data_IF_240161089840
#
_entry.id   IF_240161089840
#
_cell.length_a   1.000
_cell.length_b   1.000
_cell.length_c   1.000
_cell.angle_alpha   90.00
_cell.angle_beta   90.00
_cell.angle_gamma   90.00
#
_symmetry.space_group_name_H-M   'P 1'
#
loop_
_entity.id
_entity.type
_entity.pdbx_description
1 polymer ?
#
# COMPACT_ATOMS: atom_id res chain seq x y z
N UNK A 1 6.15 -4.58 19.90
CA UNK A 1 5.01 -3.73 18.95
C UNK A 1 5.31 -4.01 17.27
N UNK A 2 3.96 -4.33 17.00
CA UNK A 2 4.09 -4.66 15.71
C UNK A 2 4.00 -3.44 15.04
N UNK A 3 5.22 -3.35 13.26
CA UNK A 3 4.63 -2.58 12.91
C UNK A 3 4.47 -2.94 11.32
N UNK A 4 3.30 -2.58 10.91
CA UNK A 4 3.29 -3.34 9.48
C UNK A 4 3.36 -1.73 8.58
N UNK A 5 4.45 -2.46 7.42
CA UNK A 5 3.90 -0.95 5.97
C UNK A 5 3.30 -1.56 4.84
N UNK A 6 2.64 -0.89 4.50
CA UNK A 6 1.46 -1.30 3.04
C UNK A 6 2.24 -0.54 2.05
N UNK A 7 2.78 -0.37 1.23
CA UNK A 7 3.54 -0.20 0.06
C UNK A 7 2.67 0.18 -1.19
N UNK A 8 1.96 0.57 -1.28
CA UNK A 8 0.90 0.93 -2.97
C UNK A 8 1.81 2.17 -4.29
N UNK A 9 1.57 1.24 -5.34
CA UNK A 9 1.83 1.60 -6.47
C UNK A 9 0.58 2.55 -6.63
N UNK A 10 0.90 4.27 -6.72
CA UNK A 10 -0.13 5.04 -7.55
C UNK A 10 -0.87 5.22 -8.24
N UNK A 11 -2.26 5.11 -8.02
CA UNK A 11 -2.54 4.99 -9.80
C UNK A 11 -3.51 5.90 -9.89
N UNK A 12 -4.34 6.28 -10.97
CA UNK A 12 -5.60 6.91 -11.06
C UNK A 12 -6.96 6.27 -11.15
N UNK A 13 -8.19 6.24 -10.39
CA UNK A 13 -8.10 7.14 -9.22
C UNK A 13 -6.91 6.82 -7.84
N UNK A 14 -6.35 7.86 -7.50
CA UNK A 14 -6.20 7.62 -5.93
C UNK A 14 -6.80 7.10 -5.44
N UNK A 15 -5.88 6.65 -4.32
CA UNK A 15 -6.65 5.94 -3.11
C UNK A 15 -7.24 6.93 -2.36
N UNK A 16 -8.05 6.72 -1.77
CA UNK A 16 -9.04 7.59 -0.64
C UNK A 16 -8.38 7.67 0.77
N UNK A 17 -8.57 9.07 1.34
CA UNK A 17 -8.00 8.64 2.54
C UNK A 17 -9.20 7.72 3.39
N UNK A 18 -10.51 7.61 3.30
CA UNK A 18 -11.06 6.74 3.43
C UNK A 18 -10.49 5.03 3.16
N UNK A 19 -9.98 5.10 2.30
CA UNK A 19 -10.02 3.40 1.64
C UNK A 19 -8.48 3.12 2.68
N UNK A 20 -7.51 4.03 2.77
CA UNK A 20 -6.38 3.90 3.45
C UNK A 20 -6.98 3.62 5.59
N UNK A 21 -7.88 4.44 5.74
CA UNK A 21 -8.54 4.41 7.16
C UNK A 21 -8.92 3.12 7.68
N UNK A 22 -9.76 2.36 6.04
CA UNK A 22 -10.32 1.07 6.24
C UNK A 22 -9.27 0.10 6.31
N UNK A 23 -7.87 0.39 5.21
CA UNK A 23 -6.49 -0.52 5.83
C UNK A 23 -5.56 -0.49 6.67
N UNK A 24 -6.10 0.43 7.50
CA UNK A 24 -4.78 0.44 8.92
C UNK A 24 -5.92 -0.11 9.67
N UNK A 25 -7.56 0.16 9.67
CA UNK A 25 -8.26 -0.39 10.66
C UNK A 25 -8.26 -2.02 10.48
N UNK A 26 -8.48 -2.95 9.43
CA UNK A 26 -8.49 -3.71 8.72
C UNK A 26 -7.36 -4.67 9.22
N UNK A 27 -5.88 -4.02 8.91
CA UNK A 27 -4.66 -4.65 9.10
C UNK A 27 -4.66 -5.09 11.18
N UNK A 28 -4.78 -3.79 11.50
CA UNK A 28 -4.73 -3.70 12.90
C UNK A 28 -5.51 -4.63 13.53
N UNK A 29 -7.16 -4.81 12.96
CA UNK A 29 -7.73 -5.97 13.52
C UNK A 29 -7.35 -7.24 13.26
N UNK A 30 -7.00 -7.46 11.99
CA UNK A 30 -5.93 -8.59 11.67
C UNK A 30 -5.30 -9.52 12.57
N UNK A 31 -3.80 -7.78 13.30
CA UNK A 31 -2.99 -8.43 14.16
C UNK A 31 -3.85 -8.97 15.77
N UNK A 32 -4.64 -8.25 16.03
CA UNK A 32 -5.22 -8.54 17.12
C UNK A 32 -5.64 -9.74 17.05
N UNK A 33 -6.36 -10.65 16.09
CA UNK A 33 -6.91 -11.52 16.07
C UNK A 33 -6.28 -12.45 16.16
N UNK A 34 -4.82 -12.33 15.43
CA UNK A 34 -3.99 -14.15 15.05
C UNK A 34 -3.35 -13.58 16.34
N UNK A 35 -2.54 -12.75 16.45
CA UNK A 35 -1.32 -12.32 17.44
C UNK A 35 -2.10 -12.01 18.93
N UNK A 36 -2.93 -12.19 18.63
CA UNK A 36 -2.90 -11.55 20.80
C UNK A 36 -2.68 -9.93 21.20
N UNK A 37 -2.37 -9.30 20.07
CA UNK A 37 -1.79 -7.92 20.56
C UNK A 37 -3.10 -7.05 20.38
N UNK A 38 -2.45 -5.99 21.42
CA UNK A 38 -3.21 -4.89 21.69
C UNK A 38 -3.60 -3.63 20.25
N UNK A 39 -4.76 -3.46 19.95
CA UNK A 39 -5.00 -2.67 18.82
C UNK A 39 -4.20 -1.10 19.33
N UNK A 40 -3.80 -0.66 20.22
CA UNK A 40 -2.95 0.21 20.33
C UNK A 40 -1.75 0.28 20.25
N UNK A 41 -0.94 -0.76 20.59
CA UNK A 41 0.39 -1.58 19.97
C UNK A 41 0.60 -1.62 18.59
N UNK A 42 -0.67 -1.32 17.66
CA UNK A 42 0.17 -1.94 16.31
C UNK A 42 0.09 -0.41 15.53
N UNK A 43 1.14 -0.45 14.92
CA UNK A 43 1.52 0.78 14.05
C UNK A 43 0.91 0.44 12.54
N UNK A 44 0.64 0.72 11.76
CA UNK A 44 0.36 0.45 10.24
C UNK A 44 0.83 1.41 9.75
N UNK A 45 1.90 1.37 8.04
CA UNK A 45 2.02 2.43 7.81
C UNK A 45 2.09 2.28 6.42
N UNK A 46 1.51 3.66 5.51
CA UNK A 46 1.03 3.57 4.08
C UNK A 46 1.69 3.80 3.65
N UNK A 47 2.84 3.69 2.51
CA UNK A 47 3.60 4.29 1.19
C UNK A 47 2.79 4.35 0.13
N UNK A 48 2.66 5.88 -0.66
CA UNK A 48 2.38 5.41 -1.79
C UNK A 48 3.53 5.91 -2.73
N UNK A 49 3.70 4.90 -3.92
CA UNK A 49 5.05 4.99 -4.55
C UNK A 49 4.46 5.50 -5.94
N UNK A 50 5.17 6.73 -6.49
CA UNK A 50 5.14 7.33 -7.46
C UNK A 50 5.17 6.47 -8.61
N UNK A 51 4.81 5.73 -9.86
CA UNK A 51 5.51 4.86 -10.80
C UNK A 51 6.94 5.24 -11.40
N UNK A 52 7.28 6.42 -11.06
CA UNK A 52 8.59 6.77 -11.70
C UNK A 52 9.89 6.16 -10.91
N UNK A 53 9.02 6.15 -9.64
CA UNK A 53 9.96 5.52 -8.49
C UNK A 53 10.59 3.60 -8.26
N UNK A 54 9.71 3.01 -9.10
CA UNK A 54 9.98 1.63 -9.41
C UNK A 54 9.84 1.29 -10.75
N UNK A 55 10.39 0.09 -10.38
CA UNK A 55 10.67 -0.61 -12.24
C UNK A 55 10.55 -1.91 -11.99
N UNK A 56 10.66 -2.59 -13.24
CA UNK A 56 11.13 -3.70 -12.84
C UNK A 56 11.91 -4.13 -14.08
N UNK A 57 13.09 -4.96 -14.57
CA UNK A 57 13.97 -5.35 -15.58
C UNK A 57 14.45 -4.44 -16.21
N UNK A 58 14.60 -3.01 -15.53
CA UNK A 58 15.33 -1.91 -15.87
C UNK A 58 14.61 -0.90 -16.01
N UNK A 59 12.92 -0.70 -16.30
CA UNK A 59 12.31 -0.37 -16.86
C UNK A 59 11.30 0.24 -16.12
N UNK A 60 10.93 1.86 -15.76
CA UNK A 60 10.18 2.14 -14.45
C UNK A 60 8.78 1.44 -14.98
N UNK A 61 7.76 1.87 -13.60
CA UNK A 61 6.35 1.18 -13.89
C UNK A 61 5.94 2.55 -14.58
N UNK A 62 5.90 3.45 -14.82
CA UNK A 62 5.83 4.73 -15.80
C UNK A 62 5.66 4.38 -17.39
N UNK A 63 6.88 3.51 -17.88
CA UNK A 63 7.27 3.43 -19.01
C UNK A 63 6.54 2.13 -18.98
N UNK A 64 5.91 1.06 -18.47
CA UNK A 64 5.78 -0.18 -18.59
C UNK A 64 3.98 -0.14 -19.01
N UNK A 65 3.44 0.67 -17.71
CA UNK A 65 1.98 1.29 -17.80
C UNK A 65 1.71 2.01 -19.05
N UNK A 66 2.44 2.84 -19.96
CA UNK A 66 2.94 3.38 -21.11
C UNK A 66 2.09 2.27 -22.35
N UNK A 67 3.54 1.07 -22.24
CA UNK A 67 3.07 -0.09 -23.33
C UNK A 67 1.93 -0.59 -23.08
N UNK A 68 1.49 -1.09 -21.91
CA UNK A 68 0.37 -1.94 -21.91
C UNK A 68 -0.90 -1.19 -22.02
N UNK A 69 -1.04 0.07 -22.16
CA UNK A 69 -2.39 1.31 -22.50
C UNK A 69 -2.51 0.97 -24.03
N UNK A 70 -1.03 0.96 -24.76
CA UNK A 70 -1.08 0.84 -26.23
C UNK A 70 -2.05 -0.33 -27.01
N UNK A 71 -2.78 -0.26 -27.74
CA UNK A 71 -3.37 -1.29 -28.17
C UNK A 71 -2.44 -1.83 -29.58
#
# INVERSE_FOLDING_TARGET
MPVVTIRLARRSPPTTREQKEALIQGVTQLLVDVLAKRSEDVTVLIDEIDPDNWGQGGESATVLRQRRAKP
#
